data_IF_086500181222
#
_entry.id   IF_086500181222
#
_cell.length_a   1.000
_cell.length_b   1.000
_cell.length_c   1.000
_cell.angle_alpha   90.00
_cell.angle_beta   90.00
_cell.angle_gamma   90.00
#
_symmetry.space_group_name_H-M   'P 1'
#
loop_
_entity.id
_entity.type
_entity.pdbx_description
1 polymer ?
#
# COMPACT_ATOMS: atom_id res chain seq x y z
N UNK A 1 0.79 21.49 2.30
CA UNK A 1 1.81 20.44 2.13
C UNK A 1 3.06 20.66 0.95
N UNK A 2 4.32 20.10 1.05
CA UNK A 2 5.48 20.28 0.24
C UNK A 2 4.58 18.63 -1.06
N UNK A 3 5.48 19.51 -2.26
CA UNK A 3 5.43 18.68 -3.16
C UNK A 3 6.09 17.14 -3.20
N UNK A 4 6.95 17.38 -2.27
CA UNK A 4 7.39 16.26 -2.17
C UNK A 4 7.28 14.87 -1.15
N UNK A 5 5.98 15.58 -0.01
CA UNK A 5 5.71 14.47 0.67
C UNK A 5 4.67 13.62 -0.05
N UNK A 6 3.98 14.11 -1.27
CA UNK A 6 2.90 13.61 -2.09
C UNK A 6 3.54 12.93 -3.13
N UNK A 7 4.91 12.94 -3.59
CA UNK A 7 5.07 12.16 -4.70
C UNK A 7 5.66 10.98 -3.66
N UNK A 8 6.63 10.90 -2.38
CA UNK A 8 6.67 9.70 -1.81
C UNK A 8 5.71 8.84 -1.60
N UNK A 9 4.32 9.13 -1.07
CA UNK A 9 3.47 8.50 -1.25
C UNK A 9 2.53 7.72 -2.08
N UNK A 10 2.79 8.69 -3.38
CA UNK A 10 2.35 8.42 -4.47
C UNK A 10 3.50 7.34 -4.99
N UNK A 11 4.70 7.17 -4.82
CA UNK A 11 5.67 6.18 -4.83
C UNK A 11 5.44 4.80 -4.38
N UNK A 12 5.53 4.95 -2.94
CA UNK A 12 5.11 3.74 -2.19
C UNK A 12 3.84 2.96 -2.35
N UNK A 13 2.65 3.82 -3.22
CA UNK A 13 1.51 3.15 -3.61
C UNK A 13 2.11 2.46 -4.83
N UNK A 14 2.39 3.14 -5.66
CA UNK A 14 3.02 2.55 -7.02
C UNK A 14 3.62 1.04 -6.71
N UNK A 15 4.58 1.05 -5.87
CA UNK A 15 5.20 -0.25 -5.04
C UNK A 15 4.41 -0.74 -4.53
N UNK A 16 3.77 -0.94 -3.83
CA UNK A 16 2.81 -1.33 -3.19
C UNK A 16 1.90 -2.49 -4.67
N UNK A 17 1.73 -1.71 -5.63
CA UNK A 17 0.87 -1.75 -6.66
C UNK A 17 1.36 -3.14 -7.13
N UNK A 18 2.58 -3.13 -7.47
CA UNK A 18 3.44 -4.08 -8.30
C UNK A 18 3.85 -4.89 -7.37
N UNK A 19 4.54 -4.81 -6.18
CA UNK A 19 4.70 -6.17 -5.47
C UNK A 19 3.16 -7.02 -4.78
N UNK A 20 1.52 -6.03 -4.97
CA UNK A 20 0.50 -7.03 -4.75
C UNK A 20 0.58 -7.72 -6.19
N UNK A 21 0.72 -7.15 -7.00
CA UNK A 21 1.01 -8.07 -8.54
C UNK A 21 1.41 -8.97 -9.01
N UNK A 22 2.33 -8.84 -8.47
CA UNK A 22 3.71 -9.96 -8.34
C UNK A 22 3.54 -10.59 -7.28
N UNK A 23 2.73 -10.64 -6.24
CA UNK A 23 2.30 -11.88 -5.05
C UNK A 23 1.24 -12.17 -5.73
N UNK A 24 0.49 -12.10 -6.48
CA UNK A 24 -1.06 -12.53 -7.05
C UNK A 24 -0.63 -13.59 -8.15
N UNK A 25 0.50 -13.20 -8.77
CA UNK A 25 1.06 -14.20 -9.94
C UNK A 25 2.04 -15.03 -9.17
N UNK A 26 2.34 -15.44 -8.22
CA UNK A 26 3.45 -16.39 -7.28
C UNK A 26 2.15 -17.25 -6.75
N UNK A 27 0.68 -16.26 -6.13
CA UNK A 27 0.15 -17.23 -5.21
C UNK A 27 -1.10 -18.22 -6.32
N UNK A 28 -0.98 -18.18 -7.35
CA UNK A 28 -1.63 -18.72 -8.08
C UNK A 28 -1.74 -20.64 -8.07
N UNK A 29 -0.27 -21.05 -7.44
CA UNK A 29 -0.64 -22.13 -6.77
C UNK A 29 0.17 -22.20 -5.42
N UNK A 30 -0.29 -21.29 -4.71
CA UNK A 30 0.36 -21.28 -3.71
C UNK A 30 -1.21 -21.76 -2.33
N UNK A 31 -0.59 -21.79 -1.01
CA UNK A 31 -1.63 -22.44 0.23
C UNK A 31 -2.87 -21.24 0.04
N UNK A 32 -3.97 -21.51 0.63
CA UNK A 32 -5.13 -20.70 0.73
C UNK A 32 -4.90 -19.83 1.47
N UNK A 33 -4.06 -19.66 2.56
CA UNK A 33 -3.98 -19.05 3.56
C UNK A 33 -3.08 -17.64 2.84
N UNK A 34 -1.84 -18.27 2.23
CA UNK A 34 -1.39 -16.92 1.58
C UNK A 34 -2.25 -16.07 0.65
N UNK A 35 -3.08 -17.02 0.08
CA UNK A 35 -4.05 -16.01 -0.69
C UNK A 35 -5.69 -15.11 -0.06
N UNK A 36 -5.52 -15.47 0.91
CA UNK A 36 -6.56 -15.15 1.96
C UNK A 36 -5.54 -13.66 2.33
N UNK A 37 -4.51 -14.15 3.20
CA UNK A 37 -4.13 -12.80 3.51
C UNK A 37 -3.36 -12.00 2.74
N UNK A 38 -3.78 -12.35 1.25
CA UNK A 38 -2.93 -11.15 0.24
C UNK A 38 -4.34 -10.38 0.09
N UNK A 39 -5.57 -10.86 -0.22
CA UNK A 39 -6.99 -10.59 -0.23
C UNK A 39 -6.57 -9.68 0.84
N UNK A 40 -6.45 -9.73 1.93
CA UNK A 40 -6.53 -8.98 3.06
C UNK A 40 -6.14 -8.03 2.78
N UNK A 41 -4.47 -7.88 2.76
CA UNK A 41 -3.80 -6.86 2.05
C UNK A 41 -4.23 -5.77 0.99
N UNK A 42 -4.52 -6.48 0.11
CA UNK A 42 -5.36 -5.72 -1.16
C UNK A 42 -6.15 -4.79 -0.86
N UNK A 43 -6.96 -5.49 0.17
CA UNK A 43 -8.48 -4.76 0.73
C UNK A 43 -7.56 -3.19 1.77
N UNK A 44 -6.75 -3.28 2.12
CA UNK A 44 -5.96 -2.17 2.59
C UNK A 44 -5.01 -1.36 1.46
N UNK A 45 -4.69 -2.08 0.90
CA UNK A 45 -3.83 -0.88 -0.45
C UNK A 45 -5.25 -0.04 -1.42
N UNK A 46 -6.53 -0.99 -1.73
CA UNK A 46 -7.43 0.34 -2.34
C UNK A 46 -7.61 1.30 -1.20
N UNK A 47 -8.13 1.04 -0.11
CA UNK A 47 -8.44 1.56 0.77
C UNK A 47 -7.14 2.75 1.01
N UNK A 48 -6.29 2.65 1.33
CA UNK A 48 -5.38 3.32 1.57
C UNK A 48 -5.21 4.51 -0.06
N UNK A 49 -4.93 3.83 -0.94
CA UNK A 49 -5.20 4.47 -2.25
C UNK A 49 -6.83 5.51 -2.64
N UNK A 50 -7.53 5.11 -1.86
CA UNK A 50 -8.56 5.89 -2.00
C UNK A 50 -8.05 7.17 -0.89
N UNK A 51 -8.15 6.61 0.31
CA UNK A 51 -7.62 8.15 1.02
C UNK A 51 -6.62 8.87 0.79
N UNK A 52 -6.21 8.55 -0.14
CA UNK A 52 -4.69 9.68 -0.47
C UNK A 52 -5.58 10.39 -2.39
N UNK A 53 -6.47 9.80 -2.57
CA UNK A 53 -6.93 10.76 -4.06
C UNK A 53 -7.75 12.06 -3.40
N UNK A 54 -8.12 12.41 -2.56
CA UNK A 54 -8.52 13.78 -1.91
C UNK A 54 -7.05 14.76 -1.56
N UNK A 55 -6.14 13.86 -1.36
CA UNK A 55 -4.99 14.52 -0.86
C UNK A 55 -4.04 15.18 -2.02
N UNK A 56 -3.76 14.71 -2.93
CA UNK A 56 -3.19 14.48 -4.17
C UNK A 56 -3.81 16.15 -4.89
N UNK A 57 -4.44 16.53 -5.01
CA UNK A 57 -5.35 17.92 -4.94
C UNK A 57 -5.27 18.54 -4.12
N UNK A 58 -5.27 18.55 -2.82
CA UNK A 58 -5.28 19.64 -1.67
C UNK A 58 -4.20 20.40 -1.84
N UNK A 59 -4.18 21.69 -1.58
CA UNK A 59 -2.96 22.67 -1.28
C UNK A 59 -3.37 23.10 0.34
N UNK A 60 -3.50 22.34 1.10
CA UNK A 60 -3.34 22.49 2.63
C UNK A 60 -2.22 22.14 3.50
N UNK A 61 -1.71 23.04 3.90
CA UNK A 61 -0.55 22.84 5.23
C UNK A 61 -0.59 22.01 6.26
N UNK A 62 -1.67 21.56 6.63
CA UNK A 62 -2.11 20.65 7.57
C UNK A 62 -2.23 18.99 6.79
N UNK A 63 -1.76 18.83 6.49
CA UNK A 63 -1.76 17.40 5.83
C UNK A 63 -0.47 16.36 5.92
N UNK A 64 0.18 17.61 6.82
CA UNK A 64 1.57 16.29 7.43
C UNK A 64 0.99 15.48 8.08
N UNK A 65 0.14 15.29 9.32
CA UNK A 65 -0.01 14.27 10.19
C UNK A 65 -0.91 12.81 9.28
N UNK A 66 -1.60 13.38 8.55
CA UNK A 66 -2.11 12.61 6.78
C UNK A 66 -1.30 11.88 6.41
N UNK A 67 -0.47 12.16 5.96
CA UNK A 67 1.12 11.70 4.92
C UNK A 67 1.66 10.34 6.11
N UNK A 68 1.82 11.12 7.36
CA UNK A 68 2.79 10.10 7.90
C UNK A 68 1.83 8.94 8.41
N UNK A 69 0.72 9.07 8.25
CA UNK A 69 -0.22 7.96 8.72
C UNK A 69 -0.51 6.94 7.76
N UNK A 70 -0.60 7.52 6.20
CA UNK A 70 -0.58 7.28 5.12
C UNK A 70 0.53 6.07 4.87
N UNK A 71 1.85 6.61 5.08
CA UNK A 71 2.97 6.16 5.16
C UNK A 71 3.19 4.83 6.27
N UNK A 72 3.02 5.17 7.58
CA UNK A 72 2.88 3.99 8.28
C UNK A 72 1.72 3.03 7.91
N UNK A 73 0.41 3.24 7.50
CA UNK A 73 -0.18 2.10 6.73
C UNK A 73 0.25 1.37 5.33
N UNK A 74 1.31 2.08 4.75
CA UNK A 74 1.96 1.43 3.54
C UNK A 74 2.91 0.68 4.09
N UNK A 75 3.78 0.72 5.28
CA UNK A 75 5.00 0.38 5.42
C UNK A 75 4.43 -1.15 5.90
N UNK A 76 2.83 -1.37 6.62
CA UNK A 76 2.26 -2.66 7.08
C UNK A 76 2.20 -3.18 6.20
N UNK A 77 1.80 -2.38 5.11
CA UNK A 77 1.04 -3.55 3.90
C UNK A 77 2.50 -4.10 3.08
N UNK A 78 3.08 -3.53 3.07
CA UNK A 78 4.83 -3.44 2.53
C UNK A 78 5.33 -4.59 3.33
N UNK A 79 4.93 -4.65 4.57
CA UNK A 79 6.09 -5.97 5.65
C UNK A 79 4.94 -7.36 5.24
N UNK A 80 3.50 -6.64 5.46
CA UNK A 80 2.68 -7.93 5.29
C UNK A 80 2.88 -9.10 4.04
N UNK A 81 3.18 -8.24 3.08
CA UNK A 81 3.89 -8.58 1.15
C UNK A 81 5.11 -9.30 1.84
N UNK A 82 5.82 -9.09 2.44
CA UNK A 82 7.44 -8.99 2.72
C UNK A 82 7.25 -10.87 2.92
N UNK A 83 5.70 -10.94 4.29
CA UNK A 83 5.42 -12.56 5.11
C UNK A 83 5.08 -13.48 4.02
N UNK A 84 4.32 -12.44 3.26
CA UNK A 84 3.41 -13.85 1.71
C UNK A 84 4.66 -14.14 1.12
N UNK A 85 5.05 -13.67 0.68
CA UNK A 85 6.82 -14.06 -0.18
C UNK A 85 7.45 -14.93 0.46
N UNK A 86 7.76 -14.34 1.73
CA UNK A 86 8.48 -15.63 2.78
C UNK A 86 7.60 -16.91 2.53
N UNK A 87 6.35 -17.20 2.80
CA UNK A 87 5.65 -18.20 2.64
C UNK A 87 5.46 -18.90 1.40
N UNK A 88 5.66 -18.56 0.35
CA UNK A 88 5.64 -18.89 -0.46
C UNK A 88 6.61 -19.79 -1.30
#
# INVERSE_FOLDING_TARGET
>A
MPASARRLVSNMLDDLKEERDSLALQIHLGKQEAKSELERLDKKLEQLNEDYQPLKNAVDESSEDIVAALQLVGDEIMNGFHRIRRSL
#
